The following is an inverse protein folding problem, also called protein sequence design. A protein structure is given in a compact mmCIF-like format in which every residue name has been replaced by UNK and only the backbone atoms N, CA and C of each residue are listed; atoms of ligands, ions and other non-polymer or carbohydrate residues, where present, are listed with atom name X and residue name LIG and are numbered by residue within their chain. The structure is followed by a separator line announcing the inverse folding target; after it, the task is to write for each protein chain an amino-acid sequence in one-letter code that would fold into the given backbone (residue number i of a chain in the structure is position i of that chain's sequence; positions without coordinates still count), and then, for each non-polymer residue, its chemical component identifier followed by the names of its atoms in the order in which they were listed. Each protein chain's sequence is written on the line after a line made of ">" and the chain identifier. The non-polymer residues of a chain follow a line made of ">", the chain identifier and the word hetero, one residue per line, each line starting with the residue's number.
data_IF_226342128756
#
_entry.id   IF_226342128756
#
_cell.length_a   1.000
_cell.length_b   1.000
_cell.length_c   1.000
_cell.angle_alpha   90.00
_cell.angle_beta   90.00
_cell.angle_gamma   90.00
#
_symmetry.space_group_name_H-M   'P 1'
#
loop_
_entity.id
_entity.type
_entity.pdbx_description
1 polymer ?
#
# COMPACT_ATOMS: atom_id res chain seq x y z
N UNK A 1 10.59 -17.83 5.18
CA UNK A 1 9.82 -17.41 3.95
C UNK A 1 9.46 -16.43 4.04
N UNK A 2 8.98 -15.50 2.86
CA UNK A 2 8.34 -14.48 2.84
C UNK A 2 7.46 -13.83 3.94
N UNK A 3 7.07 -12.65 4.21
CA UNK A 3 5.90 -12.42 5.49
C UNK A 3 5.11 -11.32 4.81
N UNK A 4 5.55 -10.89 3.60
CA UNK A 4 4.99 -9.54 3.54
C UNK A 4 4.08 -9.56 2.06
N UNK A 5 3.49 -9.04 1.66
CA UNK A 5 3.22 -8.21 0.09
C UNK A 5 3.02 -6.98 0.70
N UNK A 6 4.36 -6.76 -0.62
CA UNK A 6 5.02 -4.84 -0.59
C UNK A 6 4.15 -4.31 -1.95
N UNK A 7 3.26 -3.33 -1.68
CA UNK A 7 3.02 -2.64 -2.38
C UNK A 7 3.75 -1.57 -3.08
N UNK A 8 4.22 -1.64 -4.48
CA UNK A 8 5.61 -0.57 -4.84
C UNK A 8 4.24 0.78 -5.66
N UNK A 9 4.18 0.40 -6.85
CA UNK A 9 3.44 1.14 -7.39
C UNK A 9 2.01 1.10 -7.81
N UNK A 10 1.28 2.10 -7.58
CA UNK A 10 -0.47 2.02 -8.12
C UNK A 10 -0.91 2.73 -8.85
N UNK A 11 -1.50 2.98 -9.84
CA UNK A 11 -1.62 3.77 -11.22
C UNK A 11 -2.85 3.64 -11.87
N UNK A 12 -3.65 4.03 -11.73
CA UNK A 12 -4.91 4.48 -12.36
C UNK A 12 -4.32 5.65 -13.80
N UNK A 13 -5.33 5.16 -14.77
CA UNK A 13 -5.24 6.30 -16.25
C UNK A 13 -6.46 6.99 -15.70
N UNK A 14 -6.03 8.38 -15.74
CA UNK A 14 -6.96 9.65 -15.47
C UNK A 14 -8.25 9.06 -16.10
N UNK A 15 -8.53 8.76 -17.05
CA UNK A 15 -9.63 8.79 -18.24
C UNK A 15 -10.48 7.29 -17.64
N UNK A 16 -10.28 6.69 -16.71
CA UNK A 16 -10.68 5.34 -16.08
C UNK A 16 -10.69 5.84 -14.45
N UNK A 17 -10.90 6.90 -13.84
CA UNK A 17 -11.40 7.56 -12.83
C UNK A 17 -12.52 7.63 -12.47
N UNK A 18 -12.98 7.46 -11.24
CA UNK A 18 -14.39 7.47 -10.63
C UNK A 18 -15.19 6.32 -11.01
N UNK A 19 -14.01 4.90 -11.62
CA UNK A 19 -14.84 3.38 -11.83
C UNK A 19 -14.79 2.41 -10.62
N UNK A 20 -14.12 3.40 -9.69
CA UNK A 20 -13.85 2.34 -8.37
C UNK A 20 -12.64 1.37 -8.95
N UNK A 21 -11.79 1.38 -9.92
CA UNK A 21 -10.66 0.71 -9.93
C UNK A 21 -9.50 0.38 -8.96
N UNK A 22 -9.39 1.17 -8.61
CA UNK A 22 -8.15 2.17 -7.44
C UNK A 22 -8.58 1.16 -6.24
N UNK A 23 -9.93 0.76 -5.96
CA UNK A 23 -10.32 -0.32 -4.96
C UNK A 23 -10.57 -1.68 -5.01
N UNK A 24 -10.60 -1.89 -6.50
CA UNK A 24 -10.51 -3.32 -7.37
C UNK A 24 -8.93 -3.97 -6.93
N UNK A 25 -8.31 -2.76 -7.73
CA UNK A 25 -6.61 -3.24 -7.92
C UNK A 25 -6.23 -3.75 -6.71
N UNK A 26 -6.63 -2.95 -5.64
CA UNK A 26 -6.56 -2.91 -4.03
C UNK A 26 -6.62 -3.96 -3.67
N UNK A 27 -7.88 -4.40 -3.75
CA UNK A 27 -8.76 -5.35 -3.26
C UNK A 27 -7.86 -6.90 -3.79
N UNK A 28 -7.50 -6.84 -5.47
CA UNK A 28 -7.40 -8.05 -5.51
C UNK A 28 -5.78 -8.36 -5.57
N UNK A 29 -5.34 -7.31 -4.55
CA UNK A 29 -3.71 -7.50 -4.63
C UNK A 29 -3.91 -7.78 -3.03
N UNK A 30 -4.48 -7.54 -2.31
CA UNK A 30 -4.94 -8.56 -1.22
C UNK A 30 -5.29 -9.45 -0.91
N UNK A 31 -6.26 -9.74 -1.54
CA UNK A 31 -6.93 -10.90 -1.95
C UNK A 31 -5.59 -12.25 -2.36
N UNK A 32 -5.08 -11.73 -3.62
CA UNK A 32 -3.57 -12.08 -3.94
C UNK A 32 -2.61 -12.87 -2.33
N UNK A 33 -2.42 -12.02 -1.62
CA UNK A 33 -1.54 -11.88 -0.67
C UNK A 33 -2.42 -13.03 0.36
N UNK A 34 -3.00 -12.67 0.63
CA UNK A 34 -3.73 -13.81 1.31
C UNK A 34 -3.57 -15.24 0.74
N UNK A 35 -3.84 -15.21 -0.23
CA UNK A 35 -4.09 -16.61 -1.01
C UNK A 35 -2.29 -17.40 -1.00
N UNK A 36 -1.49 -16.43 -0.38
CA UNK A 36 -0.45 -16.90 -0.68
C UNK A 36 0.38 -17.12 0.91
N UNK A 37 -0.64 -17.33 1.96
CA UNK A 37 -0.52 -17.08 3.14
C UNK A 37 0.37 -16.22 4.09
N UNK A 38 0.24 -14.97 3.22
CA UNK A 38 1.23 -13.81 3.93
C UNK A 38 0.36 -13.02 5.43
N UNK A 39 1.22 -12.87 5.84
CA UNK A 39 0.72 -12.19 7.14
C UNK A 39 -0.01 -10.80 6.82
N UNK A 40 1.06 -9.98 6.39
CA UNK A 40 1.19 -8.64 5.92
C UNK A 40 1.21 -8.18 4.78
N UNK A 41 0.66 -6.93 4.69
CA UNK A 41 0.98 -5.90 3.34
C UNK A 41 1.49 -5.00 3.90
N UNK A 42 2.27 -4.13 3.10
CA UNK A 42 3.01 -3.02 3.57
C UNK A 42 3.23 -1.83 2.05
N UNK A 43 3.54 -0.48 2.47
CA UNK A 43 3.74 0.10 1.35
C UNK A 43 4.12 1.58 1.96
N UNK A 44 5.21 2.25 1.13
CA UNK A 44 4.93 3.73 1.31
C UNK A 44 4.23 4.56 0.53
N UNK A 45 3.87 5.27 1.09
CA UNK A 45 2.70 6.67 1.25
C UNK A 45 3.46 7.69 0.76
N UNK A 46 3.25 7.87 -0.65
CA UNK A 46 3.43 9.43 -0.92
C UNK A 46 2.72 10.46 -1.56
N UNK A 47 3.02 11.61 -1.60
CA UNK A 47 2.82 12.35 -2.26
C UNK A 47 0.57 12.91 -1.75
N UNK A 48 0.76 13.20 -0.15
CA UNK A 48 -0.44 13.17 0.68
C UNK A 48 -1.21 12.17 0.36
N UNK A 49 -1.17 11.11 0.02
CA UNK A 49 -1.88 9.68 -0.81
C UNK A 49 -2.29 9.09 0.41
N UNK A 50 -1.88 9.00 2.36
CA UNK A 50 -2.06 8.47 3.38
C UNK A 50 -3.78 8.37 3.61
N UNK A 51 -4.25 9.41 3.77
CA UNK A 51 -5.86 9.05 3.99
C UNK A 51 -6.50 8.04 2.67
N UNK A 52 -6.03 7.72 1.26
CA UNK A 52 -6.57 6.74 0.80
C UNK A 52 -6.07 5.61 0.67
N UNK A 53 -5.09 5.20 1.39
CA UNK A 53 -4.59 3.75 2.32
C UNK A 53 -4.98 3.88 3.28
N UNK A 54 -5.22 4.54 4.30
CA UNK A 54 -6.38 4.34 5.46
C UNK A 54 -7.77 3.64 5.11
N UNK A 55 -8.17 3.96 4.50
CA UNK A 55 -9.38 3.59 3.55
C UNK A 55 -9.30 2.40 3.13
N UNK A 56 -8.31 1.77 3.60
CA UNK A 56 -7.89 -0.03 3.03
C UNK A 56 -7.36 -0.69 4.30
N UNK A 57 -7.18 -0.12 5.61
CA UNK A 57 -7.23 -0.56 6.59
C UNK A 57 -5.31 -0.34 6.94
N UNK A 58 -5.03 0.07 6.15
CA UNK A 58 -3.39 0.53 6.57
C UNK A 58 -2.83 1.60 6.89
N UNK A 59 -2.14 1.81 8.28
CA UNK A 59 -1.89 2.42 9.29
C UNK A 59 -0.57 2.77 8.93
N UNK A 60 -0.01 3.75 9.29
CA UNK A 60 1.42 4.68 9.86
C UNK A 60 2.22 3.49 10.46
N UNK A 61 3.54 2.78 10.21
CA UNK A 61 4.13 2.16 11.36
C UNK A 61 5.54 2.46 11.05
N UNK A 62 5.98 2.86 12.53
CA UNK A 62 7.54 3.43 12.17
C UNK A 62 8.32 2.43 11.91
N UNK A 63 9.43 2.76 11.12
CA UNK A 63 10.46 2.19 10.65
C UNK A 63 11.42 2.52 10.82
N UNK A 64 12.91 2.00 11.07
CA UNK A 64 14.16 2.44 11.28
C UNK A 64 14.93 1.80 9.63
N UNK A 65 14.40 1.98 8.59
CA UNK A 65 14.84 1.76 7.22
C UNK A 65 15.12 3.12 6.84
N UNK A 66 16.41 3.03 6.31
CA UNK A 66 16.57 4.34 5.94
C UNK A 66 16.49 4.57 4.07
N UNK A 67 15.90 3.41 4.08
CA UNK A 67 15.54 3.37 2.49
C UNK A 67 14.22 4.19 2.56
N UNK A 68 13.44 4.63 3.61
CA UNK A 68 11.79 5.64 3.83
C UNK A 68 12.77 7.12 3.53
N UNK A 69 13.76 7.14 3.22
CA UNK A 69 14.71 8.97 2.92
C UNK A 69 15.04 8.87 1.93
N UNK A 70 14.50 8.00 0.78
CA UNK A 70 15.08 7.88 -0.30
C UNK A 70 13.64 8.42 -1.11
N UNK A 71 12.44 8.49 -0.16
CA UNK A 71 11.11 9.08 -0.95
C UNK A 71 11.30 10.83 -0.72
N UNK A 72 10.76 11.53 -1.35
CA UNK A 72 10.21 12.77 -0.98
C UNK A 72 9.31 13.03 0.50
N UNK A 73 9.90 14.14 0.70
CA UNK A 73 9.18 14.49 2.19
C UNK A 73 7.98 14.37 2.36
N UNK A 74 7.81 14.13 3.41
CA UNK A 74 6.12 13.22 4.24
C UNK A 74 6.05 11.77 3.77
N UNK A 75 6.85 11.27 2.78
CA UNK A 75 6.58 9.70 2.83
C UNK A 75 6.23 9.24 4.30
N UNK A 76 5.51 8.11 4.21
CA UNK A 76 5.31 7.60 5.24
C UNK A 76 5.05 6.09 4.83
N UNK A 77 5.78 4.75 5.79
CA UNK A 77 5.78 3.51 5.80
C UNK A 77 4.09 2.97 6.25
N UNK A 78 3.35 2.23 5.81
CA UNK A 78 2.29 1.94 6.28
C UNK A 78 1.90 0.72 6.13
N UNK A 79 1.48 -0.26 6.93
CA UNK A 79 1.19 -1.67 7.11
C UNK A 79 -0.05 -1.97 7.09
N UNK A 80 -0.93 -3.16 6.93
CA UNK A 80 -1.67 -3.94 7.47
C UNK A 80 -2.01 -5.43 7.40
N UNK A 81 -2.46 -6.29 8.28
CA UNK A 81 -2.64 -7.72 8.64
C UNK A 81 -3.33 -7.80 7.38
N UNK A 82 -3.38 -9.23 6.73
CA UNK A 82 -3.84 -9.34 5.46
C UNK A 82 -5.37 -10.63 6.11
#
# INVERSE_FOLDING_TARGET
>A
DADTLYLHDLAVDPRALGRGLARALVQHLLDLGRGLGLPYAALVSVQDSTRFWNGFGFAARATGDAGLLTYPAGAVYMTRPL
#
